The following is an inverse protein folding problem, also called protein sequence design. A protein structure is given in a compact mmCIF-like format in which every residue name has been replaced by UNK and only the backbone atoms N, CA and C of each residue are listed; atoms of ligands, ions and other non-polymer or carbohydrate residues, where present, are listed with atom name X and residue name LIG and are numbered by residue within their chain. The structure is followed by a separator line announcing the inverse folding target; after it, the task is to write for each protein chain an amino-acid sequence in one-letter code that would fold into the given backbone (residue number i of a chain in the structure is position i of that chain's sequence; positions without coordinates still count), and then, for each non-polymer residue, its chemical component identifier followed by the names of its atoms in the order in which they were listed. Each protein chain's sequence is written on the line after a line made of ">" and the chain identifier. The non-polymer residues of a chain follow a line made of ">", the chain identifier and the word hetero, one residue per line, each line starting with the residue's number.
data_IF_604858377138
#
_entry.id   IF_604858377138
#
_cell.length_a   1.000
_cell.length_b   1.000
_cell.length_c   1.000
_cell.angle_alpha   90.00
_cell.angle_beta   90.00
_cell.angle_gamma   90.00
#
_symmetry.space_group_name_H-M   'P 1'
#
loop_
_entity.id
_entity.type
_entity.pdbx_description
1 polymer ?
#
# COMPACT_ATOMS: atom_id res chain seq x y z
N UNK A 1 11.11 31.66 24.57
CA UNK A 1 12.58 31.00 23.49
C UNK A 1 13.64 32.35 23.17
N UNK A 2 14.84 32.32 23.66
CA UNK A 2 15.20 33.50 23.76
C UNK A 2 16.58 33.81 22.90
N UNK A 3 16.34 32.82 21.73
CA UNK A 3 17.68 32.57 20.65
C UNK A 3 16.88 32.83 19.13
N UNK A 4 16.50 33.65 18.66
CA UNK A 4 15.89 33.73 16.63
C UNK A 4 16.98 33.56 16.51
N UNK A 5 18.31 33.80 16.58
CA UNK A 5 19.38 34.08 15.59
C UNK A 5 19.88 32.26 15.22
N UNK A 6 19.33 31.27 16.07
CA UNK A 6 19.60 30.11 15.42
C UNK A 6 18.69 29.48 14.07
N UNK A 7 17.55 30.22 13.85
CA UNK A 7 17.28 30.50 12.34
C UNK A 7 18.27 30.50 11.61
N UNK A 8 19.50 31.17 11.21
CA UNK A 8 20.56 31.59 10.58
C UNK A 8 21.59 30.34 10.14
N UNK A 9 20.97 29.37 11.01
CA UNK A 9 21.39 28.05 10.70
C UNK A 9 21.58 27.51 9.23
N UNK A 10 22.59 26.64 8.61
CA UNK A 10 21.59 25.79 6.98
C UNK A 10 20.80 25.02 7.19
N UNK A 11 21.40 24.36 8.22
CA UNK A 11 20.41 23.12 8.87
C UNK A 11 18.69 23.49 8.83
N UNK A 12 18.43 25.12 8.94
CA UNK A 12 17.18 25.46 9.25
C UNK A 12 16.74 26.22 8.29
N UNK A 13 17.22 26.50 7.02
CA UNK A 13 16.89 27.50 6.04
C UNK A 13 15.63 26.95 5.16
N UNK A 14 15.13 25.91 5.52
CA UNK A 14 13.72 25.68 5.12
C UNK A 14 12.47 26.44 6.33
N UNK A 15 13.11 26.28 7.34
CA UNK A 15 12.08 26.89 8.58
C UNK A 15 11.89 28.63 8.33
N UNK A 16 13.45 29.22 8.14
CA UNK A 16 13.44 30.69 7.54
C UNK A 16 12.99 30.94 6.34
N UNK A 17 12.60 30.54 5.17
CA UNK A 17 11.80 30.34 4.30
C UNK A 17 10.38 30.42 4.47
N UNK A 18 9.83 29.57 5.54
CA UNK A 18 8.59 29.13 5.87
C UNK A 18 8.17 30.36 6.74
N UNK A 19 9.14 31.16 8.06
CA UNK A 19 8.79 32.19 8.92
C UNK A 19 8.41 33.09 7.54
N UNK A 20 9.66 33.55 6.59
CA UNK A 20 9.66 34.60 5.86
C UNK A 20 7.98 34.69 5.35
N UNK A 21 7.38 33.49 4.52
CA UNK A 21 6.29 33.35 3.85
C UNK A 21 5.45 33.97 4.80
N UNK A 22 5.57 33.41 6.36
CA UNK A 22 4.03 34.16 7.00
C UNK A 22 4.40 35.91 7.13
N UNK A 23 4.90 36.17 6.97
CA UNK A 23 5.98 38.00 7.37
C UNK A 23 5.99 37.90 8.29
N UNK A 24 6.76 36.68 8.98
CA UNK A 24 7.84 37.33 10.53
C UNK A 24 9.33 37.71 9.44
N UNK A 25 10.10 38.66 10.25
CA UNK A 25 11.16 38.95 9.82
C UNK A 25 12.56 38.18 11.05
N UNK A 26 13.55 37.13 10.77
CA UNK A 26 14.39 36.76 11.36
C UNK A 26 15.55 37.86 11.33
N UNK A 27 15.76 38.02 12.47
CA UNK A 27 16.91 38.88 12.55
C UNK A 27 18.77 38.16 12.39
N UNK A 28 19.43 39.14 11.57
CA UNK A 28 20.49 39.00 10.97
C UNK A 28 21.51 38.62 12.32
N UNK A 29 22.50 37.73 12.01
CA UNK A 29 23.11 37.26 13.32
C UNK A 29 23.94 36.14 13.48
N UNK A 30 25.14 35.46 13.83
CA UNK A 30 25.59 34.31 13.69
C UNK A 30 25.26 33.55 15.33
N UNK A 31 24.67 32.79 15.18
CA UNK A 31 24.14 31.74 16.91
C UNK A 31 25.11 31.78 17.48
N UNK A 32 25.33 32.46 18.84
CA UNK A 32 26.05 32.52 20.12
C UNK A 32 25.80 31.18 20.45
N UNK A 33 26.50 29.67 20.34
CA UNK A 33 26.56 29.03 21.65
C UNK A 33 27.14 28.79 23.03
N UNK A 34 27.31 29.90 22.82
CA UNK A 34 27.83 30.33 24.29
C UNK A 34 27.30 29.34 26.00
N UNK A 35 27.51 27.94 25.91
CA UNK A 35 26.76 27.75 27.25
C UNK A 35 26.85 25.92 27.41
N UNK A 36 27.61 25.56 26.07
CA UNK A 36 27.86 23.83 25.80
C UNK A 36 29.49 23.64 26.11
N UNK A 37 29.82 23.57 27.72
CA UNK A 37 30.93 23.16 28.31
C UNK A 37 31.18 21.94 27.77
N UNK A 38 32.27 21.55 27.18
CA UNK A 38 33.33 20.09 26.64
C UNK A 38 33.47 19.69 28.43
N UNK A 39 32.98 17.84 28.64
CA UNK A 39 34.44 17.02 29.10
C UNK A 39 34.16 15.77 28.41
N UNK A 40 34.70 15.24 28.40
CA UNK A 40 35.06 13.87 28.04
C UNK A 40 35.73 12.80 29.30
N UNK A 41 35.95 11.69 29.64
CA UNK A 41 35.64 10.66 30.17
C UNK A 41 36.45 10.39 31.42
N UNK A 42 36.38 9.97 32.45
CA UNK A 42 36.54 9.20 33.52
C UNK A 42 35.77 8.57 34.64
N UNK A 43 35.62 7.38 35.23
CA UNK A 43 35.52 6.65 36.06
C UNK A 43 35.26 7.42 37.26
N UNK A 44 34.16 6.34 38.32
CA UNK A 44 34.40 6.51 39.60
C UNK A 44 32.43 6.15 39.45
N UNK A 45 32.31 4.87 41.03
CA UNK A 45 30.73 4.70 41.43
C UNK A 45 30.40 5.73 42.29
N UNK A 46 29.14 5.91 42.56
CA UNK A 46 28.05 4.65 43.21
C UNK A 46 26.69 5.06 42.68
N UNK A 47 25.65 4.30 43.20
CA UNK A 47 24.60 3.99 42.67
C UNK A 47 22.99 4.70 43.46
N UNK A 48 22.36 5.16 42.63
CA UNK A 48 21.18 5.02 43.20
C UNK A 48 19.61 4.40 42.14
N UNK A 49 19.70 3.11 42.36
CA UNK A 49 18.38 2.63 41.01
C UNK A 49 17.66 3.43 40.97
N UNK A 50 16.99 3.70 39.55
CA UNK A 50 16.16 3.84 38.76
C UNK A 50 16.09 2.41 37.98
N UNK A 51 14.31 1.86 38.34
CA UNK A 51 14.08 0.17 37.95
C UNK A 51 14.18 0.44 35.98
N UNK A 52 14.58 -0.64 35.74
CA UNK A 52 14.90 -0.46 34.35
C UNK A 52 13.44 -1.51 33.54
N UNK A 53 12.57 -0.59 32.92
CA UNK A 53 11.77 -1.33 32.18
C UNK A 53 12.56 -2.64 31.20
N UNK A 54 12.12 -3.23 30.97
CA UNK A 54 12.73 -4.81 30.78
C UNK A 54 13.14 -4.08 28.96
N UNK A 55 14.22 -3.83 28.58
CA UNK A 55 15.03 -3.99 27.05
C UNK A 55 14.74 -5.41 26.93
N UNK A 56 14.13 -5.79 25.95
CA UNK A 56 13.32 -6.89 25.66
C UNK A 56 14.75 -6.75 24.78
N UNK A 57 16.04 -7.95 24.79
CA UNK A 57 16.67 -7.88 23.86
C UNK A 57 16.44 -7.69 22.21
N UNK A 58 16.93 -6.23 21.33
CA UNK A 58 17.37 -6.72 20.23
C UNK A 58 18.46 -6.99 19.99
N UNK A 59 18.26 -8.62 19.88
CA UNK A 59 19.25 -9.21 18.84
C UNK A 59 18.97 -8.61 17.80
N UNK A 60 19.69 -7.32 17.21
CA UNK A 60 19.86 -7.22 15.77
C UNK A 60 20.18 -8.35 15.19
N UNK A 61 19.39 -9.72 14.70
CA UNK A 61 19.69 -10.75 13.62
C UNK A 61 19.96 -9.04 12.26
N UNK A 62 20.84 -8.72 12.14
CA UNK A 62 21.35 -8.01 10.93
C UNK A 62 22.48 -9.14 10.40
N UNK A 63 21.43 -10.36 10.23
CA UNK A 63 22.66 -11.07 8.93
C UNK A 63 22.42 -10.35 7.95
N UNK A 64 24.32 -9.92 7.18
CA UNK A 64 24.24 -9.59 6.15
C UNK A 64 23.68 -10.07 5.35
N UNK A 65 22.57 -9.42 4.42
CA UNK A 65 22.04 -9.70 3.10
C UNK A 65 22.79 -10.17 2.00
N UNK A 66 22.77 -11.59 1.36
CA UNK A 66 23.54 -12.33 0.57
C UNK A 66 23.03 -11.50 -0.68
N UNK A 67 24.47 -11.02 -1.29
CA UNK A 67 23.74 -10.69 -2.42
C UNK A 67 23.43 -11.71 -3.90
N UNK A 68 22.74 -11.63 -4.48
CA UNK A 68 22.16 -12.84 -5.25
C UNK A 68 23.52 -12.91 -6.76
N UNK A 69 24.22 -13.69 -7.00
CA UNK A 69 24.75 -14.10 -8.07
C UNK A 69 23.91 -13.81 -9.17
N UNK A 70 24.04 -13.39 -9.99
CA UNK A 70 23.46 -12.96 -11.32
C UNK A 70 24.63 -13.39 -12.14
N UNK A 71 24.11 -13.82 -13.14
CA UNK A 71 24.66 -13.80 -14.43
C UNK A 71 24.78 -12.76 -14.98
N UNK A 72 25.31 -11.84 -15.29
CA UNK A 72 25.66 -9.93 -16.11
C UNK A 72 26.12 -10.57 -17.36
N UNK A 73 26.64 -11.19 -17.90
CA UNK A 73 27.46 -11.51 -19.00
C UNK A 73 26.89 -10.77 -20.37
N UNK A 74 27.66 -10.04 -21.27
CA UNK A 74 27.39 -9.23 -22.14
C UNK A 74 25.54 -8.15 -21.44
N UNK A 75 25.68 -7.67 -20.30
CA UNK A 75 24.88 -6.51 -19.65
C UNK A 75 26.04 -5.06 -20.28
N UNK A 76 25.57 -4.48 -20.67
CA UNK A 76 26.34 -2.82 -21.07
C UNK A 76 25.75 -1.90 -20.38
N UNK A 77 26.62 -0.66 -20.33
CA UNK A 77 26.24 0.28 -19.51
C UNK A 77 24.87 1.21 -19.81
N UNK A 78 24.35 1.65 -19.36
CA UNK A 78 23.15 2.30 -19.29
C UNK A 78 23.78 3.53 -20.48
N UNK A 79 23.00 4.26 -21.34
CA UNK A 79 23.34 5.36 -22.07
C UNK A 79 22.47 6.40 -22.05
N UNK A 80 23.62 7.51 -21.88
CA UNK A 80 22.88 8.71 -21.22
C UNK A 80 22.77 9.98 -21.70
N UNK A 81 22.87 9.32 -23.06
CA UNK A 81 22.40 10.63 -24.22
C UNK A 81 20.93 11.64 -23.87
N UNK A 82 21.09 12.83 -24.46
CA UNK A 82 20.06 13.39 -24.73
C UNK A 82 18.89 12.85 -25.20
N UNK A 83 17.57 12.79 -24.45
CA UNK A 83 16.22 12.56 -25.06
C UNK A 83 15.90 12.39 -26.56
N UNK A 84 15.91 11.88 -26.92
CA UNK A 84 15.74 11.71 -28.43
C UNK A 84 14.32 12.51 -28.97
N UNK A 85 14.56 12.88 -30.04
CA UNK A 85 12.67 13.47 -30.59
C UNK A 85 11.53 12.92 -30.65
N UNK A 86 10.95 13.28 -30.42
CA UNK A 86 9.54 12.09 -30.21
C UNK A 86 8.52 12.83 -30.68
N UNK A 87 8.34 13.77 -31.15
CA UNK A 87 7.75 14.37 -32.41
C UNK A 87 6.48 15.03 -31.56
N UNK A 88 4.97 15.43 -32.53
CA UNK A 88 4.55 15.97 -31.46
C UNK A 88 3.12 15.63 -32.11
N UNK A 89 2.51 15.46 -30.73
CA UNK A 89 1.54 14.16 -30.69
C UNK A 89 -0.04 14.62 -30.55
N UNK A 90 -0.26 16.09 -30.86
CA UNK A 90 -1.14 17.01 -31.24
C UNK A 90 -1.06 17.33 -32.30
N UNK A 91 -0.08 17.30 -33.22
CA UNK A 91 -0.30 17.31 -34.97
C UNK A 91 -1.26 16.23 -35.53
N UNK A 92 -1.93 16.96 -36.10
CA UNK A 92 -2.48 16.49 -37.35
C UNK A 92 -2.10 16.22 -39.01
N UNK A 93 -1.34 15.17 -39.00
CA UNK A 93 -0.28 14.78 -40.32
C UNK A 93 -1.78 14.96 -41.49
N UNK A 94 -1.49 15.26 -42.71
CA UNK A 94 -1.80 15.52 -43.63
C UNK A 94 -1.90 14.08 -44.44
N UNK A 95 -3.14 13.93 -45.13
CA UNK A 95 -2.84 12.59 -46.23
C UNK A 95 -1.67 12.65 -46.87
N UNK A 96 -0.90 13.65 -47.45
CA UNK A 96 0.39 14.22 -48.12
C UNK A 96 1.27 13.85 -47.16
N UNK A 97 1.83 14.44 -46.27
CA UNK A 97 2.31 14.22 -44.78
C UNK A 97 2.32 12.93 -44.78
N UNK A 98 1.67 12.08 -44.40
CA UNK A 98 1.82 10.48 -44.17
C UNK A 98 1.76 9.89 -44.94
N UNK A 99 1.61 10.59 -46.31
CA UNK A 99 2.49 9.61 -47.22
C UNK A 99 3.99 9.53 -47.39
N UNK A 100 4.69 10.79 -47.08
CA UNK A 100 5.66 11.03 -46.83
C UNK A 100 6.51 10.32 -45.58
N UNK A 101 5.43 10.33 -45.05
CA UNK A 101 6.17 9.72 -43.82
C UNK A 101 6.08 8.29 -43.35
N UNK A 102 5.55 7.46 -44.81
CA UNK A 102 5.41 6.09 -44.88
C UNK A 102 6.81 5.64 -45.70
N UNK A 103 7.11 6.66 -46.59
CA UNK A 103 8.06 6.51 -47.67
C UNK A 103 9.71 6.46 -46.80
N UNK A 104 9.17 7.60 -45.68
CA UNK A 104 10.77 7.85 -44.82
C UNK A 104 10.77 6.60 -44.06
N UNK A 105 9.82 5.69 -43.70
CA UNK A 105 9.55 4.52 -43.17
C UNK A 105 10.26 3.63 -44.02
N UNK A 106 9.83 3.51 -45.32
CA UNK A 106 10.62 2.10 -46.13
C UNK A 106 11.81 2.32 -46.34
N UNK A 107 12.42 3.98 -46.84
CA UNK A 107 13.66 4.57 -47.04
C UNK A 107 14.60 3.97 -45.52
N UNK A 108 14.26 4.19 -43.94
CA UNK A 108 14.66 3.58 -42.97
C UNK A 108 15.04 1.93 -42.58
N UNK A 109 13.53 1.50 -43.31
CA UNK A 109 13.91 0.38 -43.17
C UNK A 109 15.07 -0.82 -44.23
N UNK A 110 14.99 0.08 -45.31
CA UNK A 110 15.95 -0.62 -46.58
C UNK A 110 17.71 0.12 -45.81
N UNK A 111 17.92 1.21 -45.11
CA UNK A 111 18.95 1.68 -44.13
C UNK A 111 19.59 0.51 -43.18
N UNK A 112 18.34 0.18 -42.61
CA UNK A 112 18.59 -0.97 -41.43
C UNK A 112 18.91 -2.29 -42.32
N UNK A 113 18.54 -2.85 -43.36
CA UNK A 113 18.95 -3.72 -43.74
C UNK A 113 20.05 -3.87 -44.39
N UNK A 114 20.55 -2.48 -44.57
CA UNK A 114 22.51 -2.04 -44.93
C UNK A 114 22.83 -2.29 -43.72
N UNK A 115 22.23 -1.83 -42.48
CA UNK A 115 23.25 -2.20 -41.28
C UNK A 115 23.37 -0.87 -41.07
N UNK A 116 23.35 0.30 -41.93
CA UNK A 116 23.27 1.93 -41.50
C UNK A 116 22.13 2.41 -40.53
N UNK A 117 22.76 1.86 -39.31
CA UNK A 117 21.35 2.01 -38.09
C UNK A 117 21.27 3.12 -37.37
N UNK A 118 22.25 4.27 -37.82
CA UNK A 118 22.52 5.53 -37.35
C UNK A 118 21.67 6.18 -38.44
N UNK A 119 21.55 6.31 -39.61
CA UNK A 119 20.88 6.60 -40.85
C UNK A 119 19.23 5.91 -40.43
N UNK A 120 18.89 5.07 -40.53
CA UNK A 120 17.71 4.43 -39.89
C UNK A 120 17.22 5.12 -38.80
N UNK A 121 17.68 5.47 -37.39
CA UNK A 121 17.34 6.12 -36.79
C UNK A 121 16.99 7.59 -37.38
N UNK A 122 17.65 8.53 -37.90
CA UNK A 122 17.40 9.71 -38.76
C UNK A 122 16.24 9.47 -39.42
N UNK A 123 16.28 8.78 -40.24
CA UNK A 123 15.14 8.70 -41.13
C UNK A 123 13.40 8.09 -40.66
N UNK A 124 13.88 7.25 -39.43
CA UNK A 124 12.66 7.31 -38.08
C UNK A 124 12.41 8.00 -37.74
N UNK A 125 13.19 9.34 -37.06
CA UNK A 125 12.84 10.15 -36.73
C UNK A 125 12.36 11.58 -37.28
N UNK A 126 12.97 11.49 -38.63
CA UNK A 126 12.24 12.34 -39.28
C UNK A 126 10.22 11.63 -39.74
N UNK A 127 10.25 10.89 -39.75
CA UNK A 127 9.26 10.13 -39.87
C UNK A 127 8.19 10.35 -38.83
N UNK A 128 8.97 10.33 -37.77
CA UNK A 128 7.99 10.47 -36.59
C UNK A 128 7.50 12.08 -36.32
N UNK A 129 8.37 13.15 -36.61
CA UNK A 129 8.19 14.38 -36.29
C UNK A 129 7.16 14.72 -37.51
N UNK A 130 7.11 14.01 -38.33
CA UNK A 130 5.68 14.07 -39.39
C UNK A 130 4.32 13.56 -38.88
N UNK A 131 4.75 12.47 -38.47
CA UNK A 131 3.45 11.56 -37.22
C UNK A 131 3.76 10.37 -36.34
N UNK A 132 3.76 11.24 -35.13
CA UNK A 132 3.59 11.04 -33.91
C UNK A 132 3.33 9.82 -33.22
N UNK A 133 2.05 9.65 -34.03
CA UNK A 133 1.06 8.66 -33.33
C UNK A 133 0.89 7.20 -34.30
N UNK A 134 2.17 6.80 -34.87
CA UNK A 134 2.25 5.31 -35.35
C UNK A 134 2.83 4.79 -34.71
N UNK A 135 2.70 3.90 -33.57
CA UNK A 135 3.31 3.25 -32.84
C UNK A 135 4.55 2.38 -33.68
N UNK A 136 4.28 1.53 -34.67
CA UNK A 136 5.22 1.20 -35.13
C UNK A 136 6.71 2.06 -36.03
N UNK A 137 6.27 3.61 -35.85
CA UNK A 137 7.87 3.78 -35.99
C UNK A 137 8.74 3.96 -35.14
N UNK A 138 7.69 4.08 -33.91
CA UNK A 138 8.89 4.00 -32.95
C UNK A 138 9.32 2.59 -32.23
N UNK A 139 8.50 1.49 -32.60
CA UNK A 139 9.19 0.19 -32.19
C UNK A 139 10.68 -0.24 -33.66
N UNK A 140 10.38 0.33 -34.27
CA UNK A 140 11.59 0.32 -35.49
C UNK A 140 12.47 1.30 -35.18
N UNK A 141 12.13 2.33 -34.97
CA UNK A 141 13.14 3.22 -34.29
C UNK A 141 14.17 2.21 -33.13
N UNK A 142 13.47 1.95 -32.12
CA UNK A 142 14.27 1.35 -31.07
C UNK A 142 14.61 -0.22 -31.19
N UNK A 143 14.53 -0.88 -32.61
CA UNK A 143 14.92 -1.75 -33.01
C UNK A 143 16.70 -1.59 -33.26
N UNK A 144 16.37 -0.31 -34.19
CA UNK A 144 17.80 0.51 -34.80
C UNK A 144 18.72 0.83 -33.34
N UNK A 145 17.92 1.69 -32.52
CA UNK A 145 18.69 1.55 -31.38
C UNK A 145 19.63 0.08 -30.46
N UNK A 146 18.51 -0.73 -30.54
CA UNK A 146 19.42 -2.03 -30.27
C UNK A 146 20.41 -2.43 -30.79
N UNK A 147 20.14 -2.16 -32.24
CA UNK A 147 21.72 -2.34 -32.92
C UNK A 147 22.86 -1.26 -32.48
N UNK A 148 22.80 -0.57 -32.28
CA UNK A 148 23.53 0.86 -31.40
C UNK A 148 24.01 0.78 -30.11
N UNK A 149 23.36 -0.28 -29.70
CA UNK A 149 23.36 -0.41 -28.48
C UNK A 149 23.35 0.54 -26.90
N UNK A 150 22.15 1.46 -27.23
CA UNK A 150 21.19 2.19 -27.22
C UNK A 150 20.26 1.84 -25.99
N UNK A 151 20.04 1.18 -25.02
CA UNK A 151 18.83 0.99 -24.64
C UNK A 151 17.95 1.42 -23.96
N UNK A 152 18.68 2.55 -23.32
CA UNK A 152 17.59 3.41 -22.43
C UNK A 152 16.83 4.19 -24.35
N UNK A 153 17.36 4.58 -24.81
CA UNK A 153 16.65 4.97 -25.49
C UNK A 153 15.83 4.33 -26.51
N UNK A 154 16.00 2.66 -26.60
CA UNK A 154 15.01 1.91 -27.31
C UNK A 154 13.61 1.76 -26.22
N UNK A 155 14.32 1.57 -25.09
CA UNK A 155 12.93 1.81 -24.01
C UNK A 155 12.65 3.16 -24.05
N UNK A 156 12.92 4.01 -24.21
CA UNK A 156 11.92 5.42 -24.54
C UNK A 156 10.48 5.28 -25.49
N UNK A 157 11.30 4.92 -26.66
CA UNK A 157 10.17 4.45 -27.63
C UNK A 157 9.30 3.01 -27.89
N UNK A 158 9.59 2.27 -27.35
CA UNK A 158 8.70 1.28 -26.71
C UNK A 158 8.22 1.58 -25.68
N UNK A 159 7.90 2.19 -24.55
CA UNK A 159 7.23 2.61 -24.37
C UNK A 159 5.99 3.44 -24.64
N UNK A 160 6.88 4.29 -25.89
CA UNK A 160 5.84 5.74 -26.49
C UNK A 160 4.74 4.13 -27.62
N UNK A 161 5.88 3.25 -27.99
CA UNK A 161 4.91 2.64 -28.96
C UNK A 161 3.84 2.01 -28.05
N UNK A 162 3.86 1.37 -27.18
CA UNK A 162 2.81 0.78 -26.08
C UNK A 162 1.69 1.94 -25.57
N UNK A 163 2.16 2.95 -26.00
CA UNK A 163 0.88 3.75 -25.05
C UNK A 163 0.03 4.32 -26.04
N UNK A 164 0.67 4.26 -27.67
CA UNK A 164 -0.11 4.34 -28.95
C UNK A 164 -0.66 2.69 -29.34
N UNK A 165 -0.69 1.89 -29.00
CA UNK A 165 -0.99 0.37 -29.13
C UNK A 165 -0.01 -0.67 -27.88
N UNK A 166 -0.93 -0.46 -27.23
CA UNK A 166 -0.60 -1.68 -26.12
C UNK A 166 -0.36 -3.14 -25.94
N UNK A 167 -0.97 -4.12 -27.62
CA UNK A 167 -0.83 -5.05 -28.13
C UNK A 167 0.17 -5.31 -29.27
N UNK A 168 0.98 -3.84 -28.87
CA UNK A 168 2.12 -4.12 -29.91
C UNK A 168 3.28 -5.39 -29.53
N UNK A 169 3.41 -6.05 -30.07
CA UNK A 169 3.91 -7.96 -29.80
C UNK A 169 5.83 -7.17 -29.94
N UNK A 170 5.95 -6.43 -31.22
CA UNK A 170 7.41 -5.50 -31.36
C UNK A 170 7.93 -5.06 -30.38
N UNK A 171 7.41 -3.95 -29.81
CA UNK A 171 7.57 -3.16 -29.24
C UNK A 171 7.71 -3.76 -27.12
N UNK A 172 7.32 -5.19 -27.43
CA UNK A 172 7.32 -5.76 -25.94
C UNK A 172 8.62 -6.43 -26.38
N UNK A 173 9.30 -7.13 -27.37
CA UNK A 173 10.11 -7.98 -27.50
C UNK A 173 11.70 -6.76 -27.58
N UNK A 174 11.03 -6.03 -27.94
CA UNK A 174 12.60 -4.87 -28.40
C UNK A 174 12.53 -4.22 -26.66
N UNK A 175 11.56 -3.99 -26.15
CA UNK A 175 11.89 -3.17 -25.16
C UNK A 175 12.40 -4.28 -23.88
N UNK A 176 12.17 -5.90 -24.03
CA UNK A 176 12.49 -6.66 -23.11
C UNK A 176 13.74 -7.23 -23.60
N UNK A 177 14.41 -6.80 -24.96
CA UNK A 177 15.63 -7.17 -24.74
C UNK A 177 16.94 -5.84 -24.76
N UNK A 178 16.40 -4.58 -24.47
CA UNK A 178 16.83 -3.54 -24.38
C UNK A 178 16.77 -3.84 -22.23
N UNK A 179 15.65 -4.19 -21.55
CA UNK A 179 16.07 -3.96 -20.53
C UNK A 179 16.98 -5.78 -20.19
N UNK A 180 17.20 -6.55 -20.75
CA UNK A 180 18.02 -7.71 -21.11
C UNK A 180 19.59 -7.13 -21.01
N UNK A 181 19.54 -6.11 -21.74
CA UNK A 181 21.27 -5.50 -22.04
C UNK A 181 21.39 -4.62 -20.90
N UNK A 182 20.44 -4.07 -19.91
CA UNK A 182 20.57 -3.12 -18.85
C UNK A 182 20.89 -4.12 -17.50
N UNK A 183 20.65 -5.54 -17.98
CA UNK A 183 20.55 -5.77 -16.41
C UNK A 183 19.48 -6.24 -15.99
N UNK A 184 18.11 -5.83 -15.90
CA UNK A 184 16.92 -5.48 -15.52
C UNK A 184 16.41 -7.09 -15.68
N UNK A 185 16.50 -7.80 -15.61
CA UNK A 185 16.14 -9.41 -15.66
C UNK A 185 14.76 -9.69 -15.69
N UNK A 186 13.85 -9.15 -14.46
CA UNK A 186 12.70 -9.25 -14.04
C UNK A 186 11.73 -8.83 -15.47
N UNK A 187 11.74 -7.30 -15.64
CA UNK A 187 11.79 -6.26 -16.50
C UNK A 187 11.54 -7.43 -18.07
N UNK A 188 12.73 -7.81 -18.45
CA UNK A 188 13.31 -8.41 -19.66
C UNK A 188 12.37 -9.74 -19.71
N UNK A 189 12.00 -10.37 -18.62
CA UNK A 189 11.38 -11.82 -18.88
C UNK A 189 10.17 -11.62 -18.85
N UNK A 190 9.64 -10.51 -17.41
CA UNK A 190 8.05 -9.85 -18.10
C UNK A 190 7.34 -9.67 -19.77
N UNK A 191 8.70 -8.45 -20.63
CA UNK A 191 8.43 -8.46 -21.53
C UNK A 191 8.11 -9.39 -22.80
N UNK A 192 9.33 -10.29 -23.17
CA UNK A 192 9.62 -11.66 -23.78
C UNK A 192 8.51 -12.33 -23.45
N UNK A 193 7.90 -12.38 -22.42
CA UNK A 193 7.11 -13.48 -22.20
C UNK A 193 5.80 -12.72 -23.02
N UNK A 194 5.33 -11.46 -22.64
CA UNK A 194 4.05 -10.50 -23.33
C UNK A 194 4.01 -11.06 -24.76
N UNK A 195 5.35 -10.60 -25.01
CA UNK A 195 5.94 -10.82 -26.58
C UNK A 195 5.31 -12.19 -27.48
N UNK A 196 5.66 -13.11 -26.77
CA UNK A 196 5.52 -14.53 -27.22
C UNK A 196 4.25 -14.66 -27.04
N UNK A 197 3.68 -14.37 -25.64
CA UNK A 197 1.74 -14.28 -25.86
C UNK A 197 1.04 -13.74 -26.93
N UNK A 198 1.30 -12.14 -27.15
CA UNK A 198 0.63 -11.82 -28.18
C UNK A 198 1.06 -12.63 -29.61
N UNK A 199 2.30 -12.59 -30.08
CA UNK A 199 3.10 -13.05 -31.42
C UNK A 199 3.90 -13.86 -30.65
N UNK A 200 3.68 -15.19 -31.07
CA UNK A 200 4.85 -16.24 -30.91
C UNK A 200 6.43 -15.91 -32.08
N UNK A 201 7.27 -15.54 -31.62
CA UNK A 201 8.19 -15.21 -32.44
C UNK A 201 9.48 -16.15 -31.75
N UNK A 202 10.48 -16.58 -32.28
CA UNK A 202 11.92 -17.66 -32.11
C UNK A 202 12.72 -17.14 -31.21
N UNK A 203 13.22 -15.88 -31.97
CA UNK A 203 14.62 -14.97 -31.79
C UNK A 203 13.89 -13.99 -30.04
N UNK A 204 12.55 -13.80 -30.13
CA UNK A 204 11.96 -13.75 -28.71
C UNK A 204 12.01 -14.77 -27.46
N UNK A 205 11.66 -15.74 -28.02
CA UNK A 205 11.23 -16.81 -26.99
C UNK A 205 13.06 -17.50 -26.97
N UNK A 206 13.67 -17.43 -27.77
CA UNK A 206 15.36 -17.51 -27.18
C UNK A 206 15.52 -16.70 -26.29
N UNK A 207 15.89 -15.30 -26.94
CA UNK A 207 15.50 -14.33 -25.47
C UNK A 207 15.17 -14.20 -24.51
N UNK A 208 13.92 -14.99 -24.25
CA UNK A 208 13.21 -15.12 -22.72
C UNK A 208 14.04 -16.05 -22.56
N UNK A 209 14.49 -17.68 -22.76
CA UNK A 209 14.97 -18.68 -22.15
C UNK A 209 16.38 -17.96 -21.35
N UNK A 210 17.13 -16.95 -22.55
CA UNK A 210 17.83 -16.42 -21.36
C UNK A 210 17.99 -15.34 -20.77
N UNK A 211 16.98 -14.87 -20.28
CA UNK A 211 16.77 -13.81 -19.00
C UNK A 211 15.75 -14.58 -17.97
N UNK A 212 15.52 -15.94 -18.13
CA UNK A 212 14.61 -16.72 -17.31
C UNK A 212 14.93 -17.40 -16.25
N UNK A 213 16.61 -17.81 -15.98
CA UNK A 213 17.17 -17.96 -15.22
C UNK A 213 17.88 -17.20 -13.57
N UNK A 214 18.55 -15.66 -14.00
CA UNK A 214 18.42 -14.85 -13.65
C UNK A 214 17.17 -13.89 -12.91
N UNK A 215 16.06 -13.82 -13.90
CA UNK A 215 14.84 -13.36 -13.32
C UNK A 215 13.75 -14.20 -12.35
N UNK A 216 14.23 -15.98 -12.65
CA UNK A 216 14.12 -16.69 -11.19
C UNK A 216 14.59 -16.54 -10.19
N UNK A 217 16.16 -16.19 -10.23
CA UNK A 217 16.76 -16.22 -8.94
C UNK A 217 16.29 -14.82 -7.92
N UNK A 218 16.00 -13.74 -8.71
CA UNK A 218 15.56 -12.72 -8.23
C UNK A 218 14.59 -13.20 -7.56
N UNK A 219 13.60 -13.35 -8.05
CA UNK A 219 11.87 -13.76 -7.66
C UNK A 219 12.59 -14.84 -6.83
N UNK A 220 12.66 -15.75 -6.58
CA UNK A 220 12.91 -16.40 -5.39
C UNK A 220 13.94 -16.04 -3.94
N UNK A 221 14.57 -15.04 -4.54
CA UNK A 221 15.52 -14.33 -3.49
C UNK A 221 14.53 -13.12 -2.81
N UNK A 222 13.77 -12.26 -3.51
CA UNK A 222 12.59 -11.37 -2.75
C UNK A 222 11.27 -12.42 -2.28
N UNK A 223 10.94 -13.49 -2.58
CA UNK A 223 10.19 -14.58 -1.81
C UNK A 223 10.60 -15.11 -0.58
N UNK A 224 11.79 -15.59 -0.68
CA UNK A 224 12.66 -15.45 0.79
C UNK A 224 12.79 -14.65 1.61
N UNK A 225 13.11 -13.18 1.18
CA UNK A 225 12.94 -11.76 1.63
C UNK A 225 11.98 -11.61 2.54
N UNK A 226 10.93 -11.34 1.74
CA UNK A 226 9.52 -11.31 2.26
C UNK A 226 8.94 -12.41 3.28
N UNK A 227 9.16 -13.59 3.24
CA UNK A 227 9.13 -14.65 4.11
C UNK A 227 9.52 -14.58 5.19
N UNK A 228 10.94 -13.92 5.15
CA UNK A 228 11.91 -13.63 6.81
C UNK A 228 11.15 -12.11 6.83
N UNK A 229 10.88 -11.29 6.35
CA UNK A 229 10.27 -10.60 6.73
C UNK A 229 9.05 -10.57 7.60
N UNK A 230 8.04 -11.02 7.00
CA UNK A 230 6.74 -11.46 7.44
C UNK A 230 6.74 -12.10 9.18
N UNK A 231 7.74 -13.29 8.72
CA UNK A 231 8.16 -14.39 9.96
C UNK A 231 8.51 -13.47 11.17
N UNK A 232 9.75 -12.52 10.85
CA UNK A 232 9.89 -11.06 12.18
C UNK A 232 9.18 -10.47 12.42
N UNK A 233 7.77 -9.76 11.83
CA UNK A 233 6.92 -9.15 12.27
C UNK A 233 6.22 -10.12 12.73
N UNK A 234 5.42 -11.05 12.38
CA UNK A 234 4.86 -12.20 13.38
C UNK A 234 5.45 -12.54 14.90
N UNK A 235 6.23 -12.63 14.84
CA UNK A 235 7.41 -12.89 16.05
C UNK A 235 7.57 -11.73 16.74
N UNK A 236 7.82 -10.26 16.57
CA UNK A 236 7.64 -9.48 17.43
C UNK A 236 6.21 -9.20 17.58
N UNK A 237 5.20 -9.40 16.47
CA UNK A 237 3.94 -8.97 16.93
C UNK A 237 3.33 -10.16 18.01
N UNK A 238 3.98 -11.53 18.51
CA UNK A 238 3.48 -12.41 19.06
C UNK A 238 4.79 -11.78 20.66
N UNK A 239 5.56 -11.67 20.45
CA UNK A 239 6.52 -11.17 21.71
C UNK A 239 5.59 -10.16 22.24
N UNK A 240 5.05 -8.75 21.86
CA UNK A 240 4.19 -7.64 22.08
C UNK A 240 3.35 -8.32 22.28
N UNK A 241 1.98 -9.31 22.10
CA UNK A 241 0.89 -9.73 22.16
C UNK A 241 0.98 -10.61 24.00
N UNK A 242 2.89 -11.26 23.90
CA UNK A 242 2.68 -12.11 25.32
C UNK A 242 3.46 -10.90 26.30
N UNK A 243 3.74 -10.02 26.08
CA UNK A 243 4.16 -9.16 27.02
C UNK A 243 3.14 -7.69 27.64
N UNK A 244 2.47 -8.25 26.71
CA UNK A 244 0.89 -7.07 27.70
C UNK A 244 -0.05 -8.20 27.78
N UNK A 245 0.05 -9.28 27.70
CA UNK A 245 -0.41 -10.40 28.73
C UNK A 245 -0.38 -10.28 30.01
N UNK A 246 1.33 -10.99 29.98
CA UNK A 246 1.67 -10.40 31.35
C UNK A 246 1.97 -9.11 31.97
N UNK A 247 2.02 -8.05 31.51
CA UNK A 247 1.97 -6.69 32.42
C UNK A 247 0.47 -6.80 32.58
N UNK A 248 -0.51 -7.07 31.87
CA UNK A 248 -2.03 -7.32 32.69
C UNK A 248 -2.23 -8.12 33.77
N UNK A 249 -1.63 -9.14 33.52
CA UNK A 249 -1.72 -10.16 34.40
C UNK A 249 -1.08 -9.95 36.08
N UNK A 250 -0.11 -9.32 35.82
CA UNK A 250 0.70 -8.83 37.29
C UNK A 250 0.39 -7.62 37.31
N UNK A 251 -0.39 -6.53 36.62
CA UNK A 251 -1.12 -5.82 37.21
C UNK A 251 -2.49 -6.10 37.75
N UNK A 252 -3.18 -7.30 37.26
CA UNK A 252 -4.30 -7.79 38.10
C UNK A 252 -3.81 -8.66 39.82
N UNK A 253 -2.90 -9.27 39.50
CA UNK A 253 -2.24 -9.57 41.02
C UNK A 253 -2.02 -8.91 42.00
N UNK A 254 -1.48 -7.46 41.13
CA UNK A 254 -0.70 -6.62 42.37
C UNK A 254 -2.41 -5.70 42.94
N UNK A 255 -3.41 -6.07 41.98
CA UNK A 255 -4.36 -5.08 42.57
C UNK A 255 -5.20 -6.27 43.00
N UNK A 256 -5.18 -7.18 42.99
CA UNK A 256 -5.78 -8.28 43.88
C UNK A 256 -5.07 -8.51 45.77
N UNK A 257 -3.62 -8.09 45.10
CA UNK A 257 -2.82 -7.78 46.71
C UNK A 257 -3.65 -6.90 47.59
N UNK A 258 -3.00 -6.12 46.90
CA UNK A 258 -3.75 -4.53 47.25
C UNK A 258 -4.78 -4.40 47.99
N UNK A 259 -5.60 -5.36 47.48
CA UNK A 259 -6.85 -5.69 47.82
C UNK A 259 -7.14 -6.10 49.33
N UNK A 260 -6.07 -6.86 49.46
CA UNK A 260 -6.13 -7.68 50.82
C UNK A 260 -5.74 -7.21 52.08
N UNK A 261 -5.68 -5.99 52.22
CA UNK A 261 -5.77 -5.32 53.77
C UNK A 261 -6.90 -4.33 53.74
N UNK A 262 -7.75 -4.06 54.90
CA UNK A 262 -9.04 -3.47 54.26
C UNK A 262 -10.22 -3.35 54.46
N UNK A 263 -10.70 -3.81 56.08
CA UNK A 263 -12.41 -4.08 56.46
C UNK A 263 -13.30 -4.61 55.60
N UNK A 264 -13.72 -5.42 56.67
CA UNK A 264 -15.01 -6.31 56.14
C UNK A 264 -16.29 -5.06 55.46
N UNK A 265 -16.33 -3.43 55.53
CA UNK A 265 -17.27 -2.84 55.67
C UNK A 265 -17.57 -2.24 54.51
N UNK A 266 -16.63 -2.45 52.94
CA UNK A 266 -16.73 -1.77 52.29
C UNK A 266 -16.97 -2.46 50.66
N UNK A 267 -17.46 -3.89 51.54
CA UNK A 267 -18.29 -4.99 50.91
C UNK A 267 -20.12 -4.84 50.65
N UNK A 268 -20.36 -3.06 50.69
CA UNK A 268 -21.85 -2.81 50.63
C UNK A 268 -22.35 -2.41 49.69
N UNK A 269 -21.37 -2.14 48.89
CA UNK A 269 -21.77 -1.33 47.57
C UNK A 269 -21.70 -1.63 46.00
N UNK A 270 -21.24 -2.63 46.25
CA UNK A 270 -20.49 -3.01 44.55
C UNK A 270 -20.50 -5.02 44.33
N UNK A 271 -20.89 -5.53 44.97
CA UNK A 271 -21.32 -7.01 45.30
C UNK A 271 -22.21 -7.21 44.30
N UNK A 272 -23.36 -6.69 44.12
CA UNK A 272 -24.58 -6.95 44.00
C UNK A 272 -25.11 -7.35 42.31
N UNK A 273 -24.35 -6.59 41.70
CA UNK A 273 -24.60 -6.35 39.84
C UNK A 273 -24.25 -7.59 39.22
N UNK A 274 -22.92 -7.78 39.08
CA UNK A 274 -22.55 -8.70 38.63
C UNK A 274 -23.31 -10.50 39.13
N UNK A 275 -23.76 -10.75 40.34
CA UNK A 275 -24.50 -12.03 40.68
C UNK A 275 -25.55 -12.00 40.33
N UNK A 276 -26.49 -11.00 40.06
CA UNK A 276 -27.50 -10.57 39.29
C UNK A 276 -27.76 -10.69 37.82
N UNK A 277 -27.01 -10.14 37.50
CA UNK A 277 -26.67 -10.65 35.85
C UNK A 277 -26.30 -11.81 35.58
N UNK A 278 -25.49 -12.26 36.28
CA UNK A 278 -24.90 -13.94 36.15
C UNK A 278 -26.48 -14.92 35.89
N UNK A 279 -26.95 -14.25 37.30
CA UNK A 279 -28.72 -15.44 37.81
C UNK A 279 -29.10 -15.09 36.66
N UNK A 280 -29.88 -13.69 35.89
CA UNK A 280 -30.90 -13.29 34.90
C UNK A 280 -30.18 -14.13 33.35
N UNK A 281 -29.02 -14.26 32.88
CA UNK A 281 -28.23 -16.00 32.22
C UNK A 281 -28.54 -16.90 32.34
N UNK A 282 -29.11 -17.53 33.58
CA UNK A 282 -29.54 -18.64 33.78
C UNK A 282 -31.37 -18.60 33.37
N UNK A 283 -32.21 -17.66 33.17
CA UNK A 283 -33.09 -17.61 32.82
C UNK A 283 -33.52 -17.40 31.27
N UNK A 284 -33.63 -18.77 30.41
CA UNK A 284 -33.52 -19.30 28.97
C UNK A 284 -34.46 -18.15 28.44
N UNK A 285 -35.58 -17.56 28.86
CA UNK A 285 -36.25 -16.21 27.90
C UNK A 285 -35.43 -15.15 28.36
N UNK A 286 -34.38 -14.30 29.13
CA UNK A 286 -34.03 -13.02 29.42
C UNK A 286 -32.44 -13.38 28.52
N UNK A 287 -31.60 -14.55 28.90
CA UNK A 287 -30.62 -15.00 27.81
C UNK A 287 -31.01 -14.96 26.19
N UNK A 288 -31.97 -15.39 25.90
CA UNK A 288 -32.21 -15.30 24.36
C UNK A 288 -32.90 -13.94 24.00
N UNK A 289 -33.21 -13.53 24.82
CA UNK A 289 -33.60 -11.70 24.72
C UNK A 289 -32.77 -10.57 24.43
N UNK A 290 -31.66 -11.21 25.99
CA UNK A 290 -30.43 -10.12 25.55
C UNK A 290 -29.65 -10.75 24.06
N UNK A 291 -29.64 -11.90 23.96
CA UNK A 291 -28.58 -12.02 22.46
C UNK A 291 -29.46 -11.37 21.83
N UNK A 292 -30.16 -11.19 21.44
CA UNK A 292 -30.78 -11.06 20.42
C UNK A 292 -30.77 -8.85 20.21
N UNK A 293 -30.94 -8.91 21.61
CA UNK A 293 -30.40 -7.35 21.24
C UNK A 293 -29.33 -6.86 21.31
N UNK A 294 -28.02 -7.79 22.18
CA UNK A 294 -26.61 -7.35 21.54
C UNK A 294 -26.22 -7.64 20.29
N UNK A 295 -27.15 -8.68 19.72
CA UNK A 295 -27.03 -8.49 18.29
C UNK A 295 -27.58 -7.65 17.40
N UNK A 296 -28.37 -7.02 17.55
CA UNK A 296 -29.33 -5.75 17.34
C UNK A 296 -29.60 -4.73 18.12
N UNK A 297 -29.02 -3.52 18.31
CA UNK A 297 -29.89 -2.64 19.43
C UNK A 297 -31.24 -2.23 19.80
N UNK A 298 -31.82 -2.05 18.09
CA UNK A 298 -32.99 -2.35 17.74
C UNK A 298 -34.03 -2.53 18.52
N UNK A 299 -33.80 -3.79 18.71
CA UNK A 299 -34.72 -4.73 19.20
C UNK A 299 -35.38 -5.03 20.35
N UNK A 300 -34.43 -3.55 21.18
CA UNK A 300 -34.72 -3.82 22.75
C UNK A 300 -36.76 -3.21 22.63
N UNK A 301 -36.97 -2.40 21.62
CA UNK A 301 -38.62 -2.15 21.60
C UNK A 301 -39.53 -3.39 21.92
N UNK A 302 -39.01 -4.59 21.58
CA UNK A 302 -39.98 -6.25 21.21
C UNK A 302 -40.45 -6.62 22.36
N UNK A 303 -39.32 -5.82 24.13
CA UNK A 303 -39.00 -6.52 24.77
C UNK A 303 -39.47 -5.46 25.71
N UNK A 304 -40.22 -4.46 25.85
CA UNK A 304 -40.38 -3.57 26.65
C UNK A 304 -41.62 -3.82 27.61
N UNK A 305 -41.96 -4.74 27.02
CA UNK A 305 -43.75 -5.19 27.80
C UNK A 305 -43.04 -6.64 28.84
N UNK A 306 -42.12 -6.62 28.74
CA UNK A 306 -40.88 -8.12 29.39
C UNK A 306 -40.46 -7.22 30.64
N UNK A 307 -41.07 -7.28 31.88
CA UNK A 307 -40.55 -6.49 32.84
C UNK A 307 -38.98 -7.00 33.49
N UNK A 308 -38.50 -8.54 33.15
CA UNK A 308 -37.72 -9.26 33.87
C UNK A 308 -36.56 -8.67 32.44
N UNK A 309 -36.28 -8.75 31.61
CA UNK A 309 -35.40 -7.86 30.31
C UNK A 309 -35.52 -6.67 30.44
N UNK A 310 -36.31 -6.08 30.43
CA UNK A 310 -36.31 -4.00 30.65
C UNK A 310 -35.71 -3.68 32.32
N UNK A 311 -35.55 -4.19 33.02
CA UNK A 311 -34.95 -4.06 34.09
C UNK A 311 -32.94 -4.67 34.35
N UNK A 312 -33.20 -5.89 33.34
CA UNK A 312 -31.70 -6.36 32.93
C UNK A 312 -30.71 -4.82 32.05
N UNK A 313 -31.35 -4.74 31.16
CA UNK A 313 -31.16 -3.63 30.33
C UNK A 313 -30.79 -2.54 30.71
N UNK A 314 -31.85 -2.04 31.97
CA UNK A 314 -31.68 -0.70 32.58
C UNK A 314 -30.67 -0.98 33.59
N UNK A 315 -30.28 -2.47 34.11
CA UNK A 315 -29.41 -2.10 35.25
C UNK A 315 -27.97 -2.26 34.02
N UNK A 316 -27.59 -3.39 33.07
CA UNK A 316 -26.99 -3.24 31.95
C UNK A 316 -26.12 -1.95 31.42
N UNK A 317 -27.18 -1.08 31.30
CA UNK A 317 -27.07 0.67 30.82
C UNK A 317 -26.36 1.29 32.20
N UNK A 318 -26.93 1.02 33.02
CA UNK A 318 -26.96 1.99 34.36
C UNK A 318 -25.22 1.72 34.73
N UNK A 319 -24.86 0.57 34.65
CA UNK A 319 -23.41 0.63 34.79
C UNK A 319 -22.82 -0.10 33.67
N UNK A 320 -22.84 0.07 32.55
CA UNK A 320 -21.80 0.81 31.33
C UNK A 320 -21.91 2.00 31.03
N UNK A 321 -23.14 3.55 31.88
CA UNK A 321 -22.71 4.18 31.44
C UNK A 321 -21.41 4.73 32.70
N UNK A 322 -20.88 4.06 33.39
CA UNK A 322 -20.17 4.33 35.06
C UNK A 322 -18.90 3.45 34.54
N UNK A 323 -17.74 4.38 33.56
CA UNK A 323 -16.17 4.75 33.07
C UNK A 323 -16.03 2.90 33.51
N UNK A 324 -16.29 2.32 32.10
CA UNK A 324 -15.86 0.71 32.28
C UNK A 324 -15.91 0.13 30.76
N UNK A 325 -15.19 0.05 29.58
CA UNK A 325 -15.37 -0.71 28.60
C UNK A 325 -15.04 -1.80 28.43
N UNK A 326 -15.92 -2.35 27.77
CA UNK A 326 -15.76 -4.05 27.37
C UNK A 326 -15.07 -3.98 26.39
N UNK A 327 -14.09 -5.16 26.49
CA UNK A 327 -12.69 -5.09 25.70
C UNK A 327 -13.67 -6.19 24.19
N UNK A 328 -13.90 -4.83 22.97
CA UNK A 328 -14.16 -5.64 21.90
C UNK A 328 -15.07 -4.78 20.71
N UNK A 329 -15.87 -4.09 21.66
CA UNK A 329 -16.46 -2.52 20.94
C UNK A 329 -15.91 -1.48 20.21
N UNK A 330 -15.25 -1.66 18.94
CA UNK A 330 -14.76 -0.85 18.14
C UNK A 330 -15.97 -0.05 17.46
N UNK A 331 -16.59 1.23 17.86
CA UNK A 331 -17.53 2.27 17.10
C UNK A 331 -17.95 2.86 18.14
N UNK A 332 -17.07 4.07 18.26
CA UNK A 332 -18.29 5.37 18.80
C UNK A 332 -19.36 5.94 18.35
N UNK A 333 -19.74 6.03 19.25
CA UNK A 333 -21.22 7.03 19.04
C UNK A 333 -21.39 8.11 19.43
N UNK A 334 -21.48 9.02 18.19
CA UNK A 334 -21.27 10.91 18.16
C UNK A 334 -22.04 11.32 19.21
N UNK A 335 -21.27 12.24 19.97
CA UNK A 335 -21.73 12.85 21.08
C UNK A 335 -23.37 13.94 20.99
N UNK A 336 -24.12 13.59 22.48
CA UNK A 336 -25.31 14.59 22.50
C UNK A 336 -24.54 15.34 23.25
N UNK A 337 -24.19 17.11 22.31
CA UNK A 337 -24.08 17.97 23.27
C UNK A 337 -25.31 18.57 23.45
N UNK A 338 -25.61 19.09 24.66
CA UNK A 338 -26.39 20.13 24.32
C UNK A 338 -26.42 21.38 24.17
N UNK A 339 -27.39 21.98 23.81
CA UNK A 339 -26.86 23.80 23.51
C UNK A 339 -27.69 24.23 22.10
N UNK A 340 -29.26 24.63 22.64
CA UNK A 340 -29.49 25.92 21.73
C UNK A 340 -30.31 25.70 20.23
N UNK A 341 -31.77 25.57 20.30
CA UNK A 341 -32.96 26.08 19.14
C UNK A 341 -32.44 27.29 18.27
N UNK A 342 -33.00 28.06 17.48
CA UNK A 342 -33.97 27.23 17.10
C UNK A 342 -33.73 27.69 14.96
N UNK A 343 -35.00 26.74 14.73
CA UNK A 343 -35.48 27.23 13.58
C UNK A 343 -35.61 26.23 11.65
N UNK A 344 -36.78 25.91 11.42
CA UNK A 344 -36.82 25.89 9.99
C UNK A 344 -37.46 24.23 9.67
N UNK A 345 -38.98 24.33 9.61
CA UNK A 345 -39.56 23.10 9.19
C UNK A 345 -39.85 23.70 7.73
N UNK A 346 -40.84 23.29 6.25
CA UNK A 346 -40.84 21.78 6.30
C UNK A 346 -41.09 20.97 4.79
N UNK A 347 -40.90 19.79 4.74
CA UNK A 347 -40.97 18.86 3.49
C UNK A 347 -40.55 17.75 2.99
N UNK A 348 -41.62 16.92 3.69
CA UNK A 348 -42.45 16.11 2.69
C UNK A 348 -42.04 14.82 1.97
N UNK A 349 -42.69 13.39 2.05
CA UNK A 349 -42.38 12.45 1.13
C UNK A 349 -42.29 11.41 1.89
N UNK A 350 -43.56 10.40 2.54
CA UNK A 350 -43.83 9.15 1.59
C UNK A 350 -42.69 8.07 1.92
N UNK A 351 -42.96 6.81 2.69
CA UNK A 351 -43.90 5.73 2.49
C UNK A 351 -42.93 4.68 2.29
N UNK A 352 -43.02 3.72 2.84
CA UNK A 352 -43.94 2.39 3.16
C UNK A 352 -43.03 1.43 3.22
N UNK A 353 -43.52 0.71 4.27
CA UNK A 353 -42.86 -0.91 4.35
C UNK A 353 -44.15 -1.79 3.89
N UNK A 354 -44.36 -2.81 3.81
CA UNK A 354 -43.59 -4.30 4.60
C UNK A 354 -43.39 -5.38 3.35
N UNK A 355 -42.87 -6.36 3.89
CA UNK A 355 -42.63 -7.63 3.83
C UNK A 355 -42.54 -8.82 2.85
N UNK A 356 -41.16 -9.45 3.05
CA UNK A 356 -41.59 -10.44 3.55
C UNK A 356 -41.30 -11.90 3.19
N UNK A 357 -40.61 -13.18 3.46
CA UNK A 357 -40.53 -14.59 2.66
C UNK A 357 -39.76 -15.12 2.02
N UNK A 358 -39.06 -15.90 2.74
CA UNK A 358 -38.60 -17.20 2.40
C UNK A 358 -38.47 -17.94 1.00
N UNK A 359 -36.89 -18.81 1.21
CA UNK A 359 -36.85 -19.81 0.09
C UNK A 359 -37.51 -21.19 0.29
N UNK A 360 -36.82 -22.48 -0.43
CA UNK A 360 -36.64 -22.68 -1.79
C UNK A 360 -37.20 -24.12 -2.04
N UNK A 361 -37.49 -25.28 -2.76
CA UNK A 361 -36.50 -25.63 -3.85
C UNK A 361 -37.30 -26.15 -5.02
N UNK A 362 -37.12 -26.72 -6.18
CA UNK A 362 -36.80 -27.88 -6.77
C UNK A 362 -37.86 -28.42 -7.94
N UNK A 363 -37.30 -28.58 -9.37
CA UNK A 363 -37.70 -29.41 -9.84
C UNK A 363 -38.58 -29.38 -11.23
N UNK A 364 -38.08 -29.66 -13.02
CA UNK A 364 -38.64 -29.48 -14.03
C UNK A 364 -37.48 -30.00 -15.60
N UNK A 365 -36.75 -30.58 -16.07
CA UNK A 365 -36.93 -30.51 -17.34
C UNK A 365 -37.99 -30.98 -18.23
N UNK A 366 -37.74 -30.91 -19.35
CA UNK A 366 -36.65 -31.67 -20.02
C UNK A 366 -37.46 -31.52 -21.84
N UNK A 367 -35.73 -31.72 -22.48
CA UNK A 367 -35.70 -31.77 -23.85
C UNK A 367 -35.85 -30.66 -25.12
N UNK A 368 -35.73 -30.72 -26.23
CA UNK A 368 -34.98 -31.57 -27.00
C UNK A 368 -34.46 -30.26 -28.20
N UNK A 369 -32.95 -30.46 -29.12
CA UNK A 369 -32.86 -31.09 -29.87
C UNK A 369 -31.55 -31.22 -30.71
N UNK A 370 -30.55 -32.34 -31.14
CA UNK A 370 -29.83 -32.61 -32.28
C UNK A 370 -29.19 -31.27 -32.55
N UNK A 371 -27.82 -31.91 -32.61
CA UNK A 371 -26.97 -32.50 -33.55
C UNK A 371 -26.43 -31.52 -34.62
N UNK A 372 -24.90 -31.54 -34.97
CA UNK A 372 -24.26 -32.25 -35.20
C UNK A 372 -22.31 -31.66 -34.89
N UNK A 373 -21.72 -33.17 -34.95
CA UNK A 373 -20.38 -32.56 -34.76
C UNK A 373 -19.77 -33.22 -36.53
N UNK A 374 -19.16 -32.84 -36.99
CA UNK A 374 -17.88 -32.79 -37.52
C UNK A 374 -16.81 -31.74 -37.39
#
# INVERSE_FOLDING_TARGET
>A
MQQPELLNLPQLDFFKAFVEKLGGKVPEGTPSFAGAHKAGPKEGEEAKKAAPEPEADKKEDSEPESDVELDNEGCVEPDNEPEQPMGDAEKEPSEEELDQANDLRSKAAAAYSEQNYEESVKLFTEAIQINSRSALYYAKRGQAYLKLVKPNACIRDCNRALEINPDSATAYKFRGRANRLLGKWEEAAKDLRQACKLDFDEEADEWLKEVTPNAKKIEQHKLKQERRRQEKELRERQERVRRAQEANRKAAEESARAGGDGDDDFLGGVGGGAEDILNAFKDPEVAAALQDIMSNPANIGKYQNNPKVMNLVTKIAGQAGGGGGFPGFGGGFPGAGAGGFPGGFPGAGAGGFPGFGGAPPSSGGPKNTTDDLD
#
